data_IF_630507185181
#
_entry.id   IF_630507185181
#
_cell.length_a   1.000
_cell.length_b   1.000
_cell.length_c   1.000
_cell.angle_alpha   90.00
_cell.angle_beta   90.00
_cell.angle_gamma   90.00
#
_symmetry.space_group_name_H-M   'P 1'
#
loop_
_entity.id
_entity.type
_entity.pdbx_description
1 polymer ?
#
# COMPACT_ATOMS: atom_id res chain seq x y z
N UNK A 1 62.41 -14.86 29.20
CA UNK A 1 61.32 -13.65 28.29
C UNK A 1 60.11 -14.97 27.50
N UNK A 2 58.87 -14.52 28.41
CA UNK A 2 57.71 -14.85 27.67
C UNK A 2 56.75 -14.02 26.97
N UNK A 3 56.68 -13.84 26.02
CA UNK A 3 55.90 -12.72 25.37
C UNK A 3 54.83 -12.90 24.81
N UNK A 4 53.55 -12.62 25.41
CA UNK A 4 52.30 -12.81 25.14
C UNK A 4 51.54 -11.91 23.91
N UNK A 5 51.46 -12.14 22.85
CA UNK A 5 51.06 -11.54 22.01
C UNK A 5 49.11 -11.67 22.05
N UNK A 6 48.61 -10.72 21.98
CA UNK A 6 47.44 -10.93 22.30
C UNK A 6 46.90 -9.97 21.02
N UNK A 7 46.18 -11.37 20.23
CA UNK A 7 45.38 -10.34 18.77
C UNK A 7 44.32 -9.97 19.07
N UNK A 8 44.23 -9.10 18.98
CA UNK A 8 42.76 -8.19 19.20
C UNK A 8 42.12 -8.35 17.96
N UNK A 9 41.10 -9.31 17.47
CA UNK A 9 40.26 -9.72 16.48
C UNK A 9 38.94 -8.64 16.29
N UNK A 10 39.13 -7.67 15.63
CA UNK A 10 38.05 -6.54 15.76
C UNK A 10 37.02 -7.20 14.25
N UNK A 11 35.80 -7.07 14.83
CA UNK A 11 34.48 -8.37 13.80
C UNK A 11 33.95 -7.27 13.85
N UNK A 12 34.16 -6.58 12.59
CA UNK A 12 32.86 -5.35 12.05
C UNK A 12 31.88 -6.20 11.53
N UNK A 13 30.97 -6.16 12.51
CA UNK A 13 29.53 -6.66 11.93
C UNK A 13 28.69 -5.74 11.10
N UNK A 14 28.92 -5.84 10.00
CA UNK A 14 28.05 -4.95 8.66
C UNK A 14 26.19 -4.82 9.41
N UNK A 15 25.60 -4.05 10.42
CA UNK A 15 24.20 -4.16 10.40
C UNK A 15 23.32 -3.38 8.75
N UNK A 16 23.33 -4.26 7.97
CA UNK A 16 22.52 -3.98 6.77
C UNK A 16 21.35 -3.05 7.36
N UNK A 17 20.78 -1.89 7.04
CA UNK A 17 19.52 -1.33 7.42
C UNK A 17 18.28 -2.21 6.52
N UNK A 18 17.82 -2.61 7.72
CA UNK A 18 16.09 -3.21 7.38
C UNK A 18 15.52 -2.05 6.95
N UNK A 19 15.05 -2.28 5.46
CA UNK A 19 14.31 -1.85 4.38
C UNK A 19 13.32 -1.73 5.33
N UNK A 20 12.33 -0.47 5.36
CA UNK A 20 11.12 -1.13 5.85
C UNK A 20 10.03 -1.04 4.40
N UNK A 21 9.08 -1.46 3.88
CA UNK A 21 8.30 -1.32 2.88
C UNK A 21 7.13 -1.79 3.48
N UNK A 22 5.75 -2.06 2.16
CA UNK A 22 4.26 -2.11 2.36
C UNK A 22 4.69 -3.42 2.39
N UNK A 23 3.85 -3.91 4.14
CA UNK A 23 3.60 -4.98 4.23
C UNK A 23 2.23 -5.30 4.66
N UNK A 24 1.74 -6.17 3.62
CA UNK A 24 0.54 -7.08 3.85
C UNK A 24 0.12 -7.85 5.06
N UNK A 25 1.20 -8.40 5.62
CA UNK A 25 0.91 -9.63 6.59
C UNK A 25 0.69 -8.86 8.28
N UNK A 26 0.60 -7.32 8.43
CA UNK A 26 0.16 -6.55 9.27
C UNK A 26 -1.30 -6.18 9.04
N UNK A 27 -2.27 -5.87 9.87
CA UNK A 27 -3.82 -4.94 9.48
C UNK A 27 -3.05 -3.59 9.41
N UNK A 28 -4.22 -3.16 8.57
CA UNK A 28 -4.26 -1.27 8.09
C UNK A 28 -4.40 -0.65 9.76
N UNK A 29 -3.86 0.88 9.99
CA UNK A 29 -3.81 1.69 10.88
C UNK A 29 -5.30 1.75 11.04
N UNK A 30 -6.46 1.55 9.71
CA UNK A 30 -8.13 1.93 9.86
C UNK A 30 -8.63 0.45 9.50
N UNK A 31 -9.94 0.06 10.03
CA UNK A 31 -10.20 -1.57 9.50
C UNK A 31 -11.37 -1.26 9.31
N UNK A 32 -12.08 -2.25 8.45
CA UNK A 32 -13.77 -1.82 7.83
C UNK A 32 -14.02 -3.44 7.43
N UNK A 33 -15.38 -3.54 7.90
CA UNK A 33 -16.30 -4.58 6.94
C UNK A 33 -16.94 -4.07 5.83
N UNK A 34 -16.94 -4.50 5.05
CA UNK A 34 -17.75 -4.76 3.88
C UNK A 34 -18.26 -6.09 3.20
N UNK A 35 -19.41 -5.99 2.22
CA UNK A 35 -19.37 -6.63 1.12
C UNK A 35 -20.16 -6.13 -0.19
N UNK A 36 -19.77 -6.77 -1.38
CA UNK A 36 -19.98 -5.97 -2.35
C UNK A 36 -21.94 -5.69 -2.78
N UNK A 37 -22.80 -5.98 -1.94
CA UNK A 37 -23.78 -5.70 -2.24
C UNK A 37 -24.62 -4.38 -1.18
N UNK A 38 -23.01 -4.07 -0.11
CA UNK A 38 -22.97 -3.16 0.47
C UNK A 38 -21.96 -1.53 -0.14
N UNK A 39 -21.32 -1.90 -1.24
CA UNK A 39 -20.53 -1.43 -1.75
C UNK A 39 -21.07 -0.53 -3.38
N UNK A 40 -22.07 -1.32 -3.44
CA UNK A 40 -23.25 -0.44 -4.90
C UNK A 40 -23.41 0.82 -4.21
N UNK A 41 -23.32 1.22 -3.14
CA UNK A 41 -23.18 2.74 -2.79
C UNK A 41 -21.62 2.96 -2.18
N UNK A 42 -21.33 4.46 -2.99
CA UNK A 42 -19.84 4.29 -2.75
C UNK A 42 -19.67 4.77 -1.29
N UNK A 43 -18.36 4.25 -0.81
CA UNK A 43 -17.94 4.95 0.48
C UNK A 43 -16.26 4.98 0.18
N UNK A 44 -16.51 6.66 0.98
CA UNK A 44 -15.30 7.06 1.09
C UNK A 44 -14.23 7.73 2.53
N UNK A 45 -13.35 7.70 2.20
CA UNK A 45 -12.64 7.70 3.68
C UNK A 45 -11.40 9.11 3.11
N UNK A 46 -11.90 10.06 4.43
CA UNK A 46 -10.50 10.62 4.30
C UNK A 46 -9.16 9.50 4.96
N UNK A 47 -8.33 10.73 4.18
CA UNK A 47 -6.81 10.16 4.58
C UNK A 47 -5.67 11.11 4.26
N UNK A 48 -4.72 11.28 4.68
CA UNK A 48 -3.43 11.91 4.54
C UNK A 48 -2.40 10.95 3.61
N UNK A 49 -2.23 11.11 2.36
CA UNK A 49 -1.77 10.45 1.26
C UNK A 49 -0.30 10.61 1.41
N UNK A 50 0.86 9.62 1.33
CA UNK A 50 2.19 9.67 1.62
C UNK A 50 2.47 8.26 2.04
N UNK A 51 4.04 8.16 2.69
CA UNK A 51 4.71 7.49 3.26
C UNK A 51 6.22 7.64 3.01
N UNK A 52 7.33 6.64 3.63
CA UNK A 52 8.18 6.86 3.81
C UNK A 52 9.39 5.96 3.14
N UNK A 53 8.58 5.02 2.52
CA UNK A 53 8.64 3.77 1.69
C UNK A 53 8.63 4.02 0.02
N UNK A 54 10.13 3.98 -0.34
CA UNK A 54 9.75 4.07 -2.06
C UNK A 54 10.19 2.99 -2.82
N UNK A 55 8.86 2.66 -3.38
CA UNK A 55 8.24 1.44 -3.62
C UNK A 55 9.37 0.68 -4.36
N UNK A 56 9.65 1.79 -5.56
CA UNK A 56 10.91 0.44 -6.46
C UNK A 56 12.04 0.27 -5.60
N UNK A 57 12.39 0.68 -4.33
CA UNK A 57 13.22 -0.31 -3.51
C UNK A 57 12.83 -1.63 -2.70
N UNK A 58 11.15 -1.60 -3.06
CA UNK A 58 10.48 -2.86 -2.30
C UNK A 58 10.68 -4.14 -3.10
N UNK A 59 11.02 -4.23 -4.27
CA UNK A 59 11.14 -5.09 -5.03
C UNK A 59 10.02 -5.46 -6.29
N UNK A 60 9.08 -3.96 -6.34
CA UNK A 60 8.15 -3.90 -7.22
C UNK A 60 8.76 -3.29 -8.58
N UNK A 61 8.49 -3.14 -9.55
CA UNK A 61 8.72 -2.80 -10.85
C UNK A 61 8.88 -1.44 -11.11
N UNK A 62 10.18 -0.86 -11.94
CA UNK A 62 10.12 0.14 -11.83
C UNK A 62 9.49 1.22 -12.26
N UNK A 63 8.71 0.94 -12.80
CA UNK A 63 7.21 1.62 -13.22
C UNK A 63 6.21 1.94 -12.51
N UNK A 64 6.43 0.89 -11.07
CA UNK A 64 5.31 1.69 -9.74
C UNK A 64 6.39 2.45 -8.78
N UNK A 65 5.77 3.47 -9.39
CA UNK A 65 6.96 4.61 -8.92
C UNK A 65 5.65 5.46 -7.81
N UNK A 66 6.26 5.28 -6.39
CA UNK A 66 5.72 6.33 -5.38
C UNK A 66 5.89 6.21 -3.98
N UNK A 67 5.37 6.93 -2.94
CA UNK A 67 6.51 6.25 -1.60
C UNK A 67 4.99 6.28 -0.76
N UNK A 68 5.05 5.30 0.23
CA UNK A 68 3.73 4.55 0.77
C UNK A 68 4.40 4.04 2.16
N UNK A 69 3.59 4.12 3.22
CA UNK A 69 3.66 3.76 4.73
C UNK A 69 4.32 2.48 4.56
N UNK A 70 4.35 1.61 5.79
CA UNK A 70 4.94 0.28 6.32
C UNK A 70 3.61 -0.48 5.89
N UNK A 71 2.79 -0.01 6.87
CA UNK A 71 1.42 -0.39 7.15
C UNK A 71 0.55 0.21 6.32
N UNK A 72 -0.81 -0.82 6.13
CA UNK A 72 -1.46 -0.42 4.68
C UNK A 72 -2.03 0.74 5.86
N UNK A 73 -3.03 1.57 4.76
CA UNK A 73 -3.82 2.30 5.41
C UNK A 73 -4.98 2.31 5.81
N UNK A 74 -5.40 1.21 5.21
CA UNK A 74 -7.01 0.69 5.24
C UNK A 74 -6.82 -0.91 5.48
N UNK A 75 -7.33 -1.44 5.88
CA UNK A 75 -7.77 -2.85 6.03
C UNK A 75 -9.57 -3.44 5.50
N UNK A 76 -9.59 -3.94 4.75
CA UNK A 76 -10.98 -3.95 4.20
C UNK A 76 -11.27 -5.39 4.61
N UNK A 77 -12.06 -6.24 5.53
CA UNK A 77 -12.36 -7.44 4.79
C UNK A 77 -14.08 -7.67 4.38
N UNK A 78 -13.85 -7.81 3.07
CA UNK A 78 -14.71 -7.67 1.77
C UNK A 78 -15.51 -9.07 1.87
N UNK A 79 -16.86 -9.10 2.53
CA UNK A 79 -17.81 -10.67 2.07
C UNK A 79 -18.39 -10.56 0.71
N UNK A 80 -19.02 -11.40 0.35
CA UNK A 80 -19.73 -11.87 -1.04
C UNK A 80 -19.35 -10.92 -2.23
N UNK A 81 -17.89 -10.87 -2.51
CA UNK A 81 -17.66 -9.87 -3.71
C UNK A 81 -17.67 -11.06 -5.25
N UNK A 82 -18.15 -11.94 -5.35
CA UNK A 82 -18.46 -12.68 -6.81
C UNK A 82 -19.19 -12.04 -6.97
N UNK A 83 -18.85 -11.72 -8.59
CA UNK A 83 -19.45 -11.06 -9.75
C UNK A 83 -19.58 -9.89 -9.68
N UNK A 84 -18.64 -8.92 -8.38
CA UNK A 84 -18.89 -7.32 -8.94
C UNK A 84 -17.34 -6.99 -9.28
N UNK A 85 -17.65 -6.03 -9.90
CA UNK A 85 -16.46 -4.82 -10.27
C UNK A 85 -16.50 -4.09 -9.22
N UNK A 86 -15.07 -4.02 -8.49
CA UNK A 86 -14.84 -3.10 -7.26
C UNK A 86 -13.96 -2.00 -7.88
N UNK A 87 -14.43 -0.73 -7.98
CA UNK A 87 -13.82 0.57 -8.30
C UNK A 87 -13.11 0.92 -6.91
N UNK A 88 -11.78 1.16 -6.77
CA UNK A 88 -10.91 1.69 -5.72
C UNK A 88 -10.59 3.27 -6.72
N UNK A 89 -10.99 4.35 -6.12
CA UNK A 89 -9.99 5.53 -6.86
C UNK A 89 -10.11 6.38 -5.65
N UNK A 90 -9.32 7.45 -5.94
CA UNK A 90 -8.51 8.38 -4.97
C UNK A 90 -8.45 9.84 -5.28
N UNK A 91 -8.94 10.62 -4.71
CA UNK A 91 -9.60 12.23 -5.51
C UNK A 91 -8.05 12.91 -4.54
N UNK A 92 -7.53 13.68 -4.32
CA UNK A 92 -6.16 14.46 -3.54
C UNK A 92 -5.66 15.76 -4.20
N UNK A 93 -5.01 16.20 -3.26
CA UNK A 93 -4.55 17.95 -3.54
C UNK A 93 -3.37 17.59 -4.19
N UNK A 94 -2.83 16.44 -4.13
CA UNK A 94 -1.18 16.46 -4.80
C UNK A 94 -1.19 15.16 -6.00
N UNK A 95 -0.01 15.15 -6.22
CA UNK A 95 0.26 13.27 -6.76
C UNK A 95 -0.38 12.27 -6.32
N UNK A 96 -1.18 11.73 -5.99
CA UNK A 96 -1.02 11.10 -5.46
C UNK A 96 -0.90 8.84 -6.21
N UNK A 97 -0.64 8.23 -5.32
CA UNK A 97 -0.52 6.41 -5.69
C UNK A 97 -0.98 5.72 -5.05
N UNK A 98 -1.45 4.79 -5.60
CA UNK A 98 -2.36 3.76 -4.75
C UNK A 98 -1.82 2.44 -5.41
N UNK A 99 -1.83 1.95 -3.84
CA UNK A 99 -1.22 -0.14 -4.13
C UNK A 99 -2.06 -0.69 -3.45
N UNK A 100 -2.59 -1.67 -3.58
CA UNK A 100 -3.66 -2.74 -3.34
C UNK A 100 -3.00 -4.10 -2.97
N UNK A 101 -3.03 -4.57 -2.06
CA UNK A 101 -2.99 -6.12 -1.75
C UNK A 101 -4.37 -6.98 -1.93
N UNK A 102 -4.50 -7.65 -2.53
CA UNK A 102 -5.75 -8.99 -2.30
C UNK A 102 -5.60 -9.45 -1.36
N UNK A 103 -6.59 -10.42 -1.12
CA UNK A 103 -6.72 -11.70 -0.19
C UNK A 103 -5.73 -13.12 -0.76
N UNK A 104 -5.55 -13.13 -1.72
CA UNK A 104 -4.84 -14.17 -2.83
C UNK A 104 -3.91 -13.50 -3.24
N UNK A 105 -3.25 -12.68 -2.53
CA UNK A 105 -1.30 -12.01 -2.59
C UNK A 105 -1.29 -11.18 -3.54
N UNK A 106 -2.52 -11.44 -4.29
CA UNK A 106 -1.93 -10.12 -5.57
C UNK A 106 -1.88 -8.58 -5.21
N UNK A 107 -0.93 -7.98 -6.07
CA UNK A 107 -0.53 -6.68 -6.07
C UNK A 107 -0.79 -6.10 -7.18
N UNK A 108 -1.79 -4.52 -6.87
CA UNK A 108 -2.52 -3.39 -7.88
C UNK A 108 -1.92 -2.21 -7.42
N UNK A 109 -1.25 -1.72 -9.05
CA UNK A 109 -0.61 -0.43 -8.59
C UNK A 109 -1.96 0.57 -9.54
N UNK A 110 -1.96 1.76 -9.34
CA UNK A 110 -2.25 3.22 -10.29
C UNK A 110 -1.76 4.05 -9.84
N UNK A 111 -1.25 5.42 -10.70
CA UNK A 111 -0.82 6.25 -9.83
C UNK A 111 -1.41 7.74 -11.02
N UNK A 112 -2.22 7.44 -12.32
CA UNK A 112 -2.77 8.24 -12.62
C UNK A 112 -4.31 8.47 -13.53
N UNK A 113 -4.67 7.29 -13.47
CA UNK A 113 -6.04 6.87 -14.27
C UNK A 113 -6.96 7.10 -13.51
N UNK A 114 -7.11 8.26 -12.55
CA UNK A 114 -8.40 8.81 -12.38
C UNK A 114 -8.12 10.17 -12.74
N UNK A 115 -7.35 10.86 -13.58
CA UNK A 115 -7.32 12.23 -14.04
C UNK A 115 -6.73 12.93 -13.00
N UNK A 116 -6.40 14.79 -13.49
CA UNK A 116 -5.55 15.20 -12.67
C UNK A 116 -4.35 14.79 -11.85
N UNK A 117 -3.42 13.76 -12.31
CA UNK A 117 -2.54 12.50 -11.78
C UNK A 117 -3.14 12.14 -10.18
N UNK A 118 -4.21 11.66 -10.10
CA UNK A 118 -5.14 10.89 -9.01
C UNK A 118 -5.29 9.51 -9.70
N UNK A 119 -4.91 8.28 -8.81
CA UNK A 119 -5.38 6.96 -9.01
C UNK A 119 -6.94 6.80 -9.19
N UNK A 120 -6.94 5.41 -10.11
CA UNK A 120 -7.68 4.32 -9.86
C UNK A 120 -8.32 3.41 -10.21
N UNK A 121 -8.19 2.21 -9.55
CA UNK A 121 -8.17 0.62 -9.97
C UNK A 121 -9.61 0.18 -10.34
N UNK A 122 -9.76 -0.84 -11.08
CA UNK A 122 -10.71 -1.49 -11.80
C UNK A 122 -10.66 -2.75 -11.75
N UNK A 123 -11.35 -3.48 -10.60
CA UNK A 123 -10.81 -4.89 -10.09
C UNK A 123 -11.64 -5.71 -9.76
N UNK A 124 -11.71 -6.74 -11.32
CA UNK A 124 -12.53 -7.67 -11.51
C UNK A 124 -12.64 -9.05 -10.61
N UNK A 125 -13.84 -9.72 -10.56
CA UNK A 125 -13.63 -10.90 -9.98
C UNK A 125 -12.52 -11.19 -8.80
N UNK A 126 -12.22 -10.20 -8.16
CA UNK A 126 -11.70 -9.96 -6.69
C UNK A 126 -11.69 -11.15 -5.92
N UNK A 127 -12.91 -11.80 -5.66
CA UNK A 127 -13.25 -12.68 -4.65
C UNK A 127 -13.27 -12.10 -3.00
N UNK A 128 -13.80 -13.01 -2.39
CA UNK A 128 -13.98 -12.20 -0.34
C UNK A 128 -12.65 -12.33 0.37
N UNK A 129 -12.56 -11.62 1.25
CA UNK A 129 -11.34 -11.37 1.90
C UNK A 129 -10.88 -10.10 2.22
N UNK A 130 -9.51 -10.26 3.14
CA UNK A 130 -8.72 -8.98 3.12
C UNK A 130 -8.34 -8.09 2.01
N UNK A 131 -8.23 -7.00 1.65
CA UNK A 131 -8.00 -6.10 0.88
C UNK A 131 -7.20 -5.16 1.39
N UNK A 132 -5.78 -5.40 1.68
CA UNK A 132 -5.01 -4.13 2.35
C UNK A 132 -5.16 -2.77 1.10
N UNK A 133 -4.78 -2.01 1.41
CA UNK A 133 -5.14 -0.31 0.88
C UNK A 133 -4.29 0.62 1.21
N UNK A 134 -2.86 1.24 0.81
CA UNK A 134 -2.17 2.15 0.79
C UNK A 134 -2.83 3.46 -0.17
N UNK A 135 -2.48 4.47 0.29
CA UNK A 135 -2.29 5.85 -0.57
C UNK A 135 -1.04 6.33 -0.20
N UNK A 136 -0.18 6.82 -1.23
CA UNK A 136 0.83 6.88 -1.69
C UNK A 136 1.00 8.36 -2.00
N UNK A 137 2.46 9.09 -2.49
CA UNK A 137 1.95 10.06 -3.34
C UNK A 137 3.54 9.46 -4.22
N UNK A 138 3.50 10.01 -5.61
CA UNK A 138 4.22 9.81 -6.67
C UNK A 138 6.01 10.51 -6.43
N UNK A 139 5.68 11.85 -5.30
CA UNK A 139 7.28 12.49 -5.22
C UNK A 139 7.39 12.78 -3.56
N UNK A 140 6.73 11.95 -2.45
CA UNK A 140 7.13 11.65 -1.38
C UNK A 140 6.44 12.54 -0.61
N UNK A 141 5.80 13.32 -0.83
CA UNK A 141 4.99 14.88 -0.18
C UNK A 141 4.18 13.85 0.42
N UNK A 142 3.63 14.73 1.20
CA UNK A 142 2.38 14.36 2.23
C UNK A 142 1.29 15.33 1.85
N UNK A 143 -0.32 14.76 1.18
CA UNK A 143 -0.97 15.77 1.37
C UNK A 143 -2.67 15.06 1.27
N UNK A 144 -3.43 15.90 1.92
CA UNK A 144 -4.84 15.53 1.89
C UNK A 144 -5.70 14.62 0.88
N UNK A 145 -6.26 13.50 0.96
CA UNK A 145 -6.92 12.54 -0.13
C UNK A 145 -7.95 12.17 0.23
N UNK A 146 -9.24 11.22 -0.66
CA UNK A 146 -9.89 10.64 -0.39
C UNK A 146 -10.02 9.42 -0.96
N UNK A 147 -10.12 8.54 -0.30
CA UNK A 147 -10.22 6.79 -0.88
C UNK A 147 -11.59 6.68 -1.09
N UNK A 148 -12.21 5.98 -2.12
CA UNK A 148 -13.26 5.79 -2.25
C UNK A 148 -13.09 4.22 -2.88
N UNK A 149 -14.24 3.32 -2.55
CA UNK A 149 -14.90 2.02 -2.75
C UNK A 149 -16.11 1.85 -3.22
N UNK A 150 -16.62 1.38 -4.54
CA UNK A 150 -17.72 0.91 -5.56
C UNK A 150 -17.45 -0.38 -5.40
N UNK A 151 -18.79 -0.65 -5.73
CA UNK A 151 -18.86 -1.77 -6.52
C UNK A 151 -20.27 -1.73 -7.62
N UNK A 152 -20.15 -2.48 -8.73
CA UNK A 152 -20.75 -2.42 -10.24
C UNK A 152 -21.30 -4.24 -10.15
#
# INVERSE_FOLDING_TARGET
MRHLFIAIAVTFSFAGAAQACPDYTIWGTNSYNSSGDQLYSPRSFNITAGGENYLPNCGFSSNETGYFTTTPDFSFDLGNMNGYQLVISVVSNCDAALLVNSADTQWFYDDDSNGQSDPRLDLINLGSGVLDVWVGTYNGAYCDATLTLETF
#
